data_IF_103968486277
#
_entry.id   IF_103968486277
#
_cell.length_a   1.000
_cell.length_b   1.000
_cell.length_c   1.000
_cell.angle_alpha   90.00
_cell.angle_beta   90.00
_cell.angle_gamma   90.00
#
_symmetry.space_group_name_H-M   'P 1'
#
loop_
_entity.id
_entity.type
_entity.pdbx_description
1 polymer ?
#
# COMPACT_ATOMS: atom_id res chain seq x y z
N UNK A 1 -26.15 -8.14 14.10
CA UNK A 1 -26.66 -6.75 13.34
C UNK A 1 -27.18 -7.69 11.78
N UNK A 2 -26.95 -7.78 11.29
CA UNK A 2 -27.13 -8.44 9.92
C UNK A 2 -28.10 -9.78 9.87
N UNK A 3 -27.19 -10.94 10.61
CA UNK A 3 -28.06 -12.10 10.96
C UNK A 3 -28.86 -11.67 12.19
N UNK A 4 -28.66 -10.66 12.94
CA UNK A 4 -30.19 -11.04 13.62
C UNK A 4 -31.68 -9.93 12.97
N UNK A 5 -31.16 -10.03 11.73
CA UNK A 5 -32.29 -9.12 11.16
C UNK A 5 -32.39 -7.79 10.51
N UNK A 6 -31.46 -6.75 10.95
CA UNK A 6 -31.21 -5.79 11.18
C UNK A 6 -31.03 -4.99 10.05
N UNK A 7 -31.54 -3.57 9.78
CA UNK A 7 -31.50 -2.97 8.49
C UNK A 7 -29.93 -2.18 8.33
N UNK A 8 -29.19 -2.49 7.30
CA UNK A 8 -28.18 -1.82 7.43
C UNK A 8 -27.48 -1.38 5.84
N UNK A 9 -27.65 -0.02 6.18
CA UNK A 9 -27.87 0.70 4.80
C UNK A 9 -26.04 1.81 5.09
N UNK A 10 -25.94 1.85 3.70
CA UNK A 10 -24.71 2.16 3.96
C UNK A 10 -24.44 3.48 3.38
N UNK A 11 -24.21 4.53 3.65
CA UNK A 11 -23.67 6.01 3.07
C UNK A 11 -22.07 5.95 2.40
N UNK A 12 -21.99 6.69 1.37
CA UNK A 12 -20.73 6.52 0.77
C UNK A 12 -20.09 8.01 1.10
N UNK A 13 -18.77 7.41 1.24
CA UNK A 13 -17.96 8.59 1.99
C UNK A 13 -16.45 8.53 1.87
N UNK A 14 -15.62 8.88 2.27
CA UNK A 14 -14.07 9.31 2.15
C UNK A 14 -13.15 8.12 2.10
N UNK A 15 -12.27 7.10 1.27
CA UNK A 15 -11.66 6.26 1.30
C UNK A 15 -10.25 6.34 1.00
N UNK A 16 -9.30 6.59 2.00
CA UNK A 16 -8.23 6.83 1.48
C UNK A 16 -7.48 5.80 0.66
N UNK A 17 -7.72 4.20 0.28
CA UNK A 17 -7.50 3.73 -0.68
C UNK A 17 -7.64 4.06 -1.81
N UNK A 18 -9.18 4.07 -2.11
CA UNK A 18 -9.70 4.56 -3.38
C UNK A 18 -8.85 5.90 -4.15
N UNK A 19 -8.85 6.89 -3.32
CA UNK A 19 -8.68 8.36 -3.81
C UNK A 19 -7.36 8.10 -3.80
N UNK A 20 -6.44 7.31 -3.00
CA UNK A 20 -4.80 7.17 -3.82
C UNK A 20 -4.54 6.24 -5.12
N UNK A 21 -5.22 5.49 -4.90
CA UNK A 21 -5.65 4.17 -6.35
C UNK A 21 -6.23 5.15 -7.67
N UNK A 22 -6.98 6.06 -7.49
CA UNK A 22 -7.09 7.22 -8.53
C UNK A 22 -6.19 8.15 -8.93
N UNK A 23 -5.74 8.08 -8.22
CA UNK A 23 -4.25 9.08 -8.92
C UNK A 23 -3.07 8.81 -9.11
N UNK A 24 -3.01 7.22 -8.42
CA UNK A 24 -2.01 6.17 -8.69
C UNK A 24 -1.10 6.06 -10.24
N UNK A 25 -1.70 6.31 -11.29
CA UNK A 25 -1.58 5.83 -12.38
C UNK A 25 -1.50 4.31 -12.46
N UNK A 26 -1.56 3.76 -11.44
CA UNK A 26 -1.24 2.12 -11.58
C UNK A 26 -2.69 1.47 -12.38
N UNK A 27 -2.67 0.43 -12.48
CA UNK A 27 -4.11 -0.47 -13.11
C UNK A 27 -4.90 -0.86 -11.97
N UNK A 28 -6.35 -0.24 -12.26
CA UNK A 28 -6.95 -0.13 -11.62
C UNK A 28 -8.54 -0.89 -11.80
N UNK A 29 -8.44 -1.90 -12.88
CA UNK A 29 -9.45 -3.28 -12.94
C UNK A 29 -9.62 -3.69 -12.08
N UNK A 30 -8.38 -4.38 -11.39
CA UNK A 30 -8.55 -5.53 -10.56
C UNK A 30 -7.39 -4.71 -9.32
N UNK A 31 -7.54 -4.98 -8.10
CA UNK A 31 -6.79 -5.04 -6.77
C UNK A 31 -6.84 -5.48 -5.95
N UNK A 32 -5.86 -5.81 -5.13
CA UNK A 32 -5.74 -6.33 -4.06
C UNK A 32 -6.16 -5.64 -2.54
N UNK A 33 -6.77 -4.92 -1.77
CA UNK A 33 -6.31 -4.36 -0.21
C UNK A 33 -6.12 -5.35 0.94
N UNK A 34 -4.64 -5.66 1.80
CA UNK A 34 -4.32 -6.13 2.45
C UNK A 34 -4.57 -5.33 4.20
N UNK A 35 -4.67 -3.81 4.30
CA UNK A 35 -4.99 -3.37 5.18
C UNK A 35 -3.61 -2.70 5.72
N UNK A 36 -3.28 -3.03 7.11
CA UNK A 36 -2.35 -3.35 7.48
C UNK A 36 -1.47 -4.23 7.42
N UNK A 37 0.23 -4.34 6.93
CA UNK A 37 0.86 -5.37 7.17
C UNK A 37 0.91 -6.17 8.54
N UNK A 38 1.43 -7.86 8.90
CA UNK A 38 1.14 -8.33 9.56
C UNK A 38 2.38 -7.92 10.52
N UNK A 39 2.10 -7.72 11.90
CA UNK A 39 3.72 -7.14 12.66
C UNK A 39 4.75 -8.45 12.96
N UNK A 40 4.61 -9.41 12.25
CA UNK A 40 5.39 -10.38 12.34
C UNK A 40 6.18 -10.62 11.28
N UNK A 41 7.57 -10.68 11.13
CA UNK A 41 8.08 -10.78 10.27
C UNK A 41 7.96 -11.53 9.00
N UNK A 42 7.72 -13.23 9.93
CA UNK A 42 7.36 -14.29 8.62
C UNK A 42 6.17 -14.62 7.95
N UNK A 43 5.29 -13.75 8.68
CA UNK A 43 4.22 -13.75 8.10
C UNK A 43 4.16 -12.36 6.45
N UNK A 44 5.03 -11.61 6.95
CA UNK A 44 5.25 -10.51 5.85
C UNK A 44 5.82 -11.24 4.79
N UNK A 45 7.01 -12.12 4.88
CA UNK A 45 7.82 -12.64 4.27
C UNK A 45 6.97 -13.87 3.57
N UNK A 46 6.06 -14.37 3.98
CA UNK A 46 4.94 -15.02 3.20
C UNK A 46 4.40 -14.53 2.26
N UNK A 47 3.79 -13.08 2.94
CA UNK A 47 2.77 -12.17 2.21
C UNK A 47 3.63 -11.82 0.32
N UNK A 48 5.19 -11.38 0.97
CA UNK A 48 6.06 -11.10 -0.34
C UNK A 48 5.99 -12.09 -1.15
N UNK A 49 6.42 -13.26 -0.84
CA UNK A 49 6.41 -14.17 -1.59
C UNK A 49 5.09 -14.10 -3.08
N UNK A 50 3.81 -14.22 -2.14
CA UNK A 50 2.93 -14.00 -2.95
C UNK A 50 2.77 -13.23 -3.84
N UNK A 51 2.94 -11.76 -3.55
CA UNK A 51 3.08 -11.00 -4.32
C UNK A 51 3.80 -10.46 -5.47
N UNK A 52 5.19 -11.86 -5.56
CA UNK A 52 5.78 -11.79 -6.16
C UNK A 52 5.29 -12.52 -7.11
N UNK A 53 4.12 -12.96 -7.44
CA UNK A 53 3.71 -13.84 -8.35
C UNK A 53 2.36 -13.27 -8.89
N UNK A 54 2.09 -11.95 -8.27
CA UNK A 54 0.53 -11.25 -7.76
C UNK A 54 0.51 -10.67 -9.42
N UNK A 55 -0.20 -10.56 -9.89
CA UNK A 55 -0.53 -9.73 -11.32
C UNK A 55 -1.26 -8.21 -10.76
N UNK A 56 -2.48 -8.59 -9.98
CA UNK A 56 -2.87 -7.49 -9.53
C UNK A 56 -2.10 -6.30 -8.91
N UNK A 57 -3.18 -5.00 -8.96
CA UNK A 57 -1.87 -4.01 -7.84
C UNK A 57 -2.75 -4.36 -6.51
N UNK A 58 -1.16 -4.13 -5.60
CA UNK A 58 -1.60 -4.84 -3.98
C UNK A 58 -1.52 -3.16 -3.69
N UNK A 59 -2.20 -3.38 -2.53
CA UNK A 59 -2.67 -1.83 -1.84
C UNK A 59 -2.62 -2.10 0.09
N UNK A 60 -1.75 -1.31 0.41
CA UNK A 60 -1.64 -1.64 1.92
C UNK A 60 -1.64 -0.35 2.59
N UNK A 61 -1.91 0.08 3.95
CA UNK A 61 -1.35 1.08 4.50
C UNK A 61 -0.72 0.61 5.73
N UNK A 62 0.31 1.37 6.25
CA UNK A 62 1.35 1.11 6.87
C UNK A 62 1.90 2.55 7.66
N UNK A 63 2.11 2.02 8.77
CA UNK A 63 2.76 3.08 9.88
C UNK A 63 3.74 3.75 9.77
N UNK A 64 3.86 5.25 10.05
CA UNK A 64 5.13 5.56 9.34
C UNK A 64 6.91 5.28 9.85
N UNK A 65 6.50 4.69 11.47
CA UNK A 65 7.62 4.06 12.38
C UNK A 65 8.15 2.71 11.49
N UNK A 66 6.77 2.39 10.56
CA UNK A 66 7.35 0.98 10.28
C UNK A 66 7.79 1.33 8.08
N UNK A 67 7.37 2.01 7.45
CA UNK A 67 7.47 2.34 6.31
C UNK A 67 8.64 2.08 6.05
N UNK A 68 9.83 2.95 6.35
CA UNK A 68 11.27 2.55 6.10
C UNK A 68 12.18 1.00 6.16
N UNK A 69 11.26 0.16 7.27
CA UNK A 69 11.56 -0.90 7.20
C UNK A 69 10.84 -1.95 6.50
N UNK A 70 9.50 -1.56 5.99
CA UNK A 70 8.69 -2.68 4.64
C UNK A 70 9.67 -2.33 3.58
N UNK A 71 10.20 -0.82 3.04
CA UNK A 71 10.81 -1.05 2.02
C UNK A 71 12.36 -1.96 1.96
N UNK A 72 12.71 -1.25 2.92
CA UNK A 72 14.14 -2.33 3.04
C UNK A 72 13.92 -3.79 2.92
N UNK A 73 12.67 -4.25 3.42
CA UNK A 73 12.15 -5.79 3.30
C UNK A 73 11.99 -6.00 1.75
N UNK A 74 11.37 -5.33 1.54
CA UNK A 74 10.39 -5.35 -0.24
C UNK A 74 11.48 -5.46 -1.04
N UNK A 75 12.16 -4.73 -0.53
CA UNK A 75 14.31 -4.02 -1.60
C UNK A 75 14.46 -5.45 -1.59
N UNK A 76 15.00 -6.13 -0.49
CA UNK A 76 15.42 -7.56 -0.30
C UNK A 76 15.34 -8.36 -1.68
N UNK A 77 14.08 -8.49 -2.13
CA UNK A 77 13.58 -9.19 -3.46
C UNK A 77 13.66 -8.61 -4.61
N UNK A 78 14.76 -9.47 -5.32
CA UNK A 78 14.96 -8.45 -6.89
C UNK A 78 13.59 -8.72 -7.84
N UNK A 79 13.26 -9.32 -7.65
CA UNK A 79 11.49 -9.50 -8.45
C UNK A 79 10.45 -8.26 -8.30
N UNK A 80 10.52 -7.59 -7.04
CA UNK A 80 10.21 -5.94 -6.74
C UNK A 80 10.73 -4.87 -7.51
N UNK A 81 12.23 -4.71 -7.88
CA UNK A 81 13.28 -3.31 -8.22
C UNK A 81 12.70 -2.65 -9.21
N UNK A 82 11.87 -3.41 -10.45
CA UNK A 82 11.42 -2.79 -11.81
C UNK A 82 9.49 -2.76 -11.97
N UNK A 83 9.19 -3.03 -10.45
CA UNK A 83 7.92 -2.38 -10.46
C UNK A 83 7.52 -1.29 -10.19
N UNK A 84 6.92 -0.56 -10.47
CA UNK A 84 6.74 1.02 -9.94
C UNK A 84 5.96 0.79 -8.71
N UNK A 85 5.91 2.09 -7.71
CA UNK A 85 4.98 2.32 -6.43
C UNK A 85 4.52 3.42 -6.05
N UNK A 86 3.24 3.43 -6.01
CA UNK A 86 2.98 5.15 -5.66
C UNK A 86 2.37 4.91 -3.93
N UNK A 87 3.74 6.11 -2.87
CA UNK A 87 3.17 6.15 -1.71
C UNK A 87 2.45 7.83 -1.71
N UNK A 88 1.10 7.13 -1.27
CA UNK A 88 0.58 8.71 -0.73
C UNK A 88 0.84 8.50 0.77
N UNK A 89 1.19 9.80 1.40
CA UNK A 89 1.55 9.81 2.69
C UNK A 89 0.67 11.43 2.99
N UNK A 90 0.17 11.12 4.23
CA UNK A 90 -0.81 12.70 4.92
C UNK A 90 -1.76 12.77 4.20
N UNK A 91 -2.49 12.43 3.34
CA UNK A 91 -3.48 12.57 2.39
C UNK A 91 -4.79 13.45 3.25
N UNK A 92 -4.97 14.44 2.50
CA UNK A 92 -6.04 15.85 2.76
C UNK A 92 -5.39 16.78 4.12
N UNK A 93 -4.25 16.49 4.35
CA UNK A 93 -3.55 16.73 5.53
C UNK A 93 -2.96 17.96 5.25
N UNK A 94 -2.36 19.03 5.69
CA UNK A 94 -1.10 20.09 5.31
C UNK A 94 0.04 19.39 4.82
N UNK A 95 0.35 18.62 4.92
CA UNK A 95 1.66 17.73 4.51
C UNK A 95 1.44 16.81 3.36
N UNK A 96 0.33 16.35 2.57
CA UNK A 96 0.13 15.69 1.70
C UNK A 96 1.05 15.73 0.54
N UNK A 97 1.74 14.36 0.57
CA UNK A 97 2.87 14.07 -0.28
C UNK A 97 2.29 13.01 -0.85
N UNK A 98 2.98 12.66 -2.78
CA UNK A 98 2.68 11.67 -3.76
C UNK A 98 4.20 11.54 -4.04
N UNK A 99 4.74 10.48 -4.50
CA UNK A 99 5.64 9.72 -4.89
C UNK A 99 5.40 8.27 -5.96
N UNK A 100 5.59 8.68 -7.08
CA UNK A 100 5.74 7.45 -7.97
C UNK A 100 6.96 6.89 -8.72
N UNK A 101 7.44 5.81 -8.48
CA UNK A 101 9.17 5.58 -8.14
C UNK A 101 8.81 4.12 -8.92
N UNK A 102 10.19 3.84 -9.07
CA UNK A 102 10.42 2.38 -9.37
C UNK A 102 11.06 1.58 -7.93
N UNK A 103 10.45 0.52 -7.38
CA UNK A 103 10.72 0.30 -5.86
C UNK A 103 11.97 0.49 -5.78
N UNK A 104 13.34 0.36 -6.47
CA UNK A 104 14.91 0.43 -6.50
C UNK A 104 15.20 1.91 -6.26
N UNK A 105 14.24 2.67 -6.81
CA UNK A 105 14.76 4.07 -6.81
C UNK A 105 13.59 5.04 -4.88
N UNK A 106 13.25 3.72 -4.53
CA UNK A 106 12.57 4.46 -3.16
C UNK A 106 13.81 4.51 -2.28
N UNK A 107 14.52 6.07 -2.08
CA UNK A 107 14.95 6.40 -1.08
C UNK A 107 14.39 6.04 0.17
N UNK A 108 14.67 4.97 1.20
CA UNK A 108 14.44 4.82 2.41
C UNK A 108 14.21 6.09 3.86
N UNK A 109 15.33 7.09 3.39
CA UNK A 109 15.83 7.90 4.37
C UNK A 109 14.68 9.29 3.76
N UNK A 110 14.29 9.01 2.75
CA UNK A 110 13.60 10.49 2.36
C UNK A 110 12.10 10.02 3.10
N UNK A 111 11.72 8.57 3.44
CA UNK A 111 10.39 8.86 4.34
C UNK A 111 10.04 9.28 5.51
N UNK A 112 9.12 10.34 5.44
CA UNK A 112 9.02 10.31 7.20
C UNK A 112 8.98 9.71 8.14
N UNK A 113 8.66 9.77 9.20
CA UNK A 113 8.01 9.25 10.26
C UNK A 113 7.43 9.53 11.25
N UNK A 114 6.49 10.21 10.14
CA UNK A 114 5.37 11.12 10.65
C UNK A 114 4.34 10.97 10.24
N UNK A 115 3.07 10.51 10.19
CA UNK A 115 1.74 10.65 9.66
C UNK A 115 1.00 9.82 9.04
N UNK A 116 0.74 9.30 8.14
CA UNK A 116 -0.33 7.97 7.69
C UNK A 116 0.32 7.51 6.44
N UNK A 117 0.34 6.52 6.21
CA UNK A 117 1.10 6.17 4.64
C UNK A 117 -0.07 5.41 3.74
N UNK A 118 -0.64 5.14 2.82
CA UNK A 118 -1.13 4.20 1.75
C UNK A 118 -0.18 3.88 0.73
N UNK A 119 0.31 2.61 0.24
CA UNK A 119 0.88 2.31 -0.53
C UNK A 119 0.70 1.68 -1.46
N UNK A 120 1.05 1.70 -3.08
CA UNK A 120 0.43 0.95 -4.03
C UNK A 120 1.20 0.43 -5.03
N UNK A 121 1.47 -0.88 -4.89
CA UNK A 121 2.77 -1.60 -5.30
C UNK A 121 2.00 -2.04 -6.75
N UNK A 122 2.53 -1.84 -8.03
CA UNK A 122 2.59 -2.69 -8.80
C UNK A 122 2.10 -3.85 -8.93
N UNK A 123 1.54 -4.85 -9.76
CA UNK A 123 1.66 -6.46 -9.78
C UNK A 123 3.05 -6.84 -10.49
N UNK A 124 2.77 -8.19 -10.91
CA UNK A 124 4.12 -8.74 -11.64
C UNK A 124 3.67 -8.06 -13.15
N UNK A 125 4.59 -8.04 -13.79
CA UNK A 125 3.97 -8.35 -15.13
C UNK A 125 4.62 -9.00 -15.81
#
# INVERSE_FOLDING_TARGET
MKEEGFKVLPVPGPSALIAALSVSGLPTNRFIFYGFLPRKKGKRESLYREWIEEEMTVIFYESPKRIKKIFKEIKSYREFENRRVFIAREMTKKFESYAYLLIKDVDVEDLPEKGEYVVILEGKK
#
